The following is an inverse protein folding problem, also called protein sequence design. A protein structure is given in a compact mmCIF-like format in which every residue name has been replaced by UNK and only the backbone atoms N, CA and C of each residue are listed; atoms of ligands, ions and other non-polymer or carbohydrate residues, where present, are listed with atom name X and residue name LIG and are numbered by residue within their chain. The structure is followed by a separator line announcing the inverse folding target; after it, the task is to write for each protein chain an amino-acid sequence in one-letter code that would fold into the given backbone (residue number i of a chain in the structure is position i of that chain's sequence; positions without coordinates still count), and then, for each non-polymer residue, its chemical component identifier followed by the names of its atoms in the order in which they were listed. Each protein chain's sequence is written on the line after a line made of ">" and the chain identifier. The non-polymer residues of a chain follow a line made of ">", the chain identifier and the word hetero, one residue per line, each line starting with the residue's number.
data_IF_777497539259
#
_entry.id   IF_777497539259
#
_cell.length_a   1.000
_cell.length_b   1.000
_cell.length_c   1.000
_cell.angle_alpha   90.00
_cell.angle_beta   90.00
_cell.angle_gamma   90.00
#
_symmetry.space_group_name_H-M   'P 1'
#
loop_
_entity.id
_entity.type
_entity.pdbx_description
1 polymer ?
#
# COMPACT_ATOMS: atom_id res chain seq x y z
N UNK A 1 -34.02 -6.59 -23.20
CA UNK A 1 -33.17 -7.91 -23.08
C UNK A 1 -31.74 -7.14 -22.70
N UNK A 2 -31.59 -7.97 -21.56
CA UNK A 2 -30.85 -7.16 -20.57
C UNK A 2 -29.12 -7.34 -21.05
N UNK A 3 -28.94 -6.09 -21.26
CA UNK A 3 -27.41 -5.83 -20.86
C UNK A 3 -26.60 -5.49 -19.19
N UNK A 4 -25.72 -5.75 -19.23
CA UNK A 4 -24.57 -6.89 -17.64
C UNK A 4 -24.85 -5.44 -17.43
N UNK A 5 -25.32 -5.71 -16.08
CA UNK A 5 -24.53 -5.23 -14.88
C UNK A 5 -22.82 -5.25 -14.98
N UNK A 6 -22.65 -4.31 -15.76
CA UNK A 6 -20.96 -4.37 -14.84
C UNK A 6 -20.73 -3.62 -13.61
N UNK A 7 -20.55 -4.72 -12.24
CA UNK A 7 -20.77 -4.21 -11.19
C UNK A 7 -19.35 -3.19 -10.91
N UNK A 8 -19.26 -2.46 -9.43
CA UNK A 8 -18.62 -1.55 -9.31
C UNK A 8 -17.49 -1.62 -10.16
N UNK A 9 -16.67 -1.13 -10.96
CA UNK A 9 -15.12 -1.13 -11.54
C UNK A 9 -14.08 -0.10 -10.51
N UNK A 10 -14.14 -0.57 -9.21
CA UNK A 10 -12.98 -0.60 -8.14
C UNK A 10 -12.03 0.20 -8.82
N UNK A 11 -11.28 1.04 -9.76
CA UNK A 11 -10.51 1.51 -10.80
C UNK A 11 -9.35 1.30 -9.53
N UNK A 12 -8.08 0.88 -9.92
CA UNK A 12 -6.88 0.58 -8.70
C UNK A 12 -6.75 1.89 -8.19
N UNK A 13 -6.72 2.57 -8.24
CA UNK A 13 -6.77 4.22 -8.06
C UNK A 13 -7.73 4.21 -6.61
N UNK A 14 -9.11 3.82 -6.80
CA UNK A 14 -9.69 3.98 -5.79
C UNK A 14 -9.61 2.71 -4.75
N UNK A 15 -9.01 1.77 -5.13
CA UNK A 15 -8.47 1.06 -4.46
C UNK A 15 -7.32 1.39 -3.08
N UNK A 16 -6.49 2.06 -4.22
CA UNK A 16 -5.46 2.91 -3.63
C UNK A 16 -5.64 3.73 -2.55
N UNK A 17 -6.97 4.74 -2.87
CA UNK A 17 -7.27 5.55 -2.03
C UNK A 17 -7.92 5.55 -0.79
N UNK A 18 -8.46 4.29 -0.36
CA UNK A 18 -9.11 3.24 0.17
C UNK A 18 -8.14 2.19 1.36
N UNK A 19 -7.32 1.98 0.62
CA UNK A 19 -6.19 1.60 1.21
C UNK A 19 -5.12 2.55 2.27
N UNK A 20 -5.14 3.64 1.83
CA UNK A 20 -4.47 4.70 2.52
C UNK A 20 -5.12 5.85 3.07
N UNK A 21 -6.89 5.48 3.17
CA UNK A 21 -7.95 6.50 4.36
C UNK A 21 -7.61 5.92 5.63
N UNK A 22 -6.84 4.95 5.74
CA UNK A 22 -6.83 4.34 7.03
C UNK A 22 -5.41 5.08 7.99
N UNK A 23 -4.69 5.97 7.07
CA UNK A 23 -3.71 6.49 7.56
C UNK A 23 -3.64 8.09 7.68
N UNK A 24 -3.32 8.85 8.53
CA UNK A 24 -3.75 10.14 8.87
C UNK A 24 -3.12 11.21 7.64
N UNK A 25 -1.79 10.37 7.74
CA UNK A 25 -0.67 11.41 6.96
C UNK A 25 -0.50 10.49 5.16
N UNK A 26 -1.49 9.99 4.68
CA UNK A 26 -1.68 9.21 3.49
C UNK A 26 -1.19 10.69 2.66
N UNK A 27 -2.10 11.89 2.78
CA UNK A 27 -1.93 13.38 2.29
C UNK A 27 -0.65 13.89 1.96
N UNK A 28 0.52 13.28 3.07
CA UNK A 28 1.99 13.57 2.73
C UNK A 28 2.67 12.77 1.88
N UNK A 29 2.04 11.87 0.85
CA UNK A 29 2.67 10.73 0.40
C UNK A 29 2.25 11.50 -0.91
N UNK A 30 3.77 11.66 -1.86
CA UNK A 30 3.10 12.44 -3.41
C UNK A 30 2.37 10.93 -4.41
N UNK A 31 2.04 11.93 -5.02
CA UNK A 31 0.76 11.27 -5.90
C UNK A 31 1.67 10.28 -6.65
N UNK A 32 2.95 10.29 -7.24
CA UNK A 32 3.35 9.15 -8.00
C UNK A 32 3.85 8.13 -6.91
N UNK A 33 3.46 7.89 -5.95
CA UNK A 33 4.06 6.83 -4.71
C UNK A 33 2.78 6.51 -4.07
N UNK A 34 2.00 6.70 -3.99
CA UNK A 34 0.28 6.33 -3.49
C UNK A 34 0.05 5.24 -4.05
N UNK A 35 0.11 4.66 -5.16
CA UNK A 35 -0.38 4.05 -5.74
C UNK A 35 0.60 2.38 -5.43
N UNK A 36 1.80 2.31 -4.94
CA UNK A 36 2.78 1.58 -4.81
C UNK A 36 3.20 1.64 -3.20
N UNK A 37 2.94 2.39 -2.12
CA UNK A 37 2.45 2.77 -1.32
C UNK A 37 1.10 1.52 -0.81
N UNK A 38 0.13 1.96 -1.74
CA UNK A 38 -1.13 1.36 -1.33
C UNK A 38 -1.04 -0.46 -1.90
N UNK A 39 -0.18 -0.53 -2.74
CA UNK A 39 -0.01 -1.89 -2.95
C UNK A 39 0.60 -2.52 -1.86
N UNK A 40 2.08 -2.22 -1.36
CA UNK A 40 2.48 -2.79 -0.58
C UNK A 40 1.90 -2.94 0.60
N UNK A 41 1.13 -1.89 1.01
CA UNK A 41 0.27 -2.19 2.02
C UNK A 41 -0.77 -3.35 2.12
N UNK A 42 -1.21 -3.24 0.85
CA UNK A 42 -2.21 -4.38 0.14
C UNK A 42 -1.71 -5.82 0.61
N UNK A 43 -0.38 -6.13 -0.14
CA UNK A 43 0.36 -7.16 0.01
C UNK A 43 1.11 -7.47 1.61
N UNK A 44 0.71 -6.41 2.17
CA UNK A 44 1.18 -6.60 3.77
C UNK A 44 2.97 -6.96 3.54
N UNK A 45 3.54 -6.29 2.87
CA UNK A 45 5.22 -6.01 2.94
C UNK A 45 5.39 -5.06 3.88
N UNK A 46 4.30 -3.56 3.63
CA UNK A 46 4.58 -2.77 4.59
C UNK A 46 3.45 -2.67 5.92
N UNK A 47 3.75 -1.89 6.67
CA UNK A 47 2.57 -2.00 8.01
C UNK A 47 2.53 -0.48 8.36
N UNK A 48 3.32 0.22 7.64
CA UNK A 48 3.18 2.24 8.80
C UNK A 48 3.94 1.29 9.45
N UNK A 49 4.61 2.83 10.62
CA UNK A 49 5.12 2.32 11.74
C UNK A 49 4.19 2.48 13.20
N UNK A 50 2.95 2.55 12.71
CA UNK A 50 1.61 2.69 14.05
C UNK A 50 0.66 2.68 12.84
N UNK A 51 -0.66 2.13 13.53
CA UNK A 51 -2.08 1.52 13.20
C UNK A 51 -2.74 2.91 12.26
N UNK A 52 -1.87 3.70 12.25
CA UNK A 52 -2.67 5.15 11.95
C UNK A 52 -1.36 5.70 11.03
N UNK A 53 -0.59 5.83 10.75
CA UNK A 53 0.44 6.52 10.59
C UNK A 53 1.97 5.44 9.44
N UNK A 54 1.80 6.00 8.18
CA UNK A 54 2.74 5.62 7.09
C UNK A 54 4.17 6.05 7.28
N UNK A 55 4.49 6.83 7.74
CA UNK A 55 5.43 8.26 7.61
C UNK A 55 6.22 8.33 6.27
N UNK A 56 5.42 8.39 5.18
CA UNK A 56 6.20 8.41 3.72
C UNK A 56 7.27 9.33 3.87
N UNK A 57 7.21 10.42 4.40
CA UNK A 57 8.80 11.47 3.98
C UNK A 57 9.67 10.96 4.95
N UNK A 58 9.49 9.96 6.33
CA UNK A 58 10.69 10.17 7.22
C UNK A 58 11.67 9.03 6.71
N UNK A 59 12.85 9.24 7.19
CA UNK A 59 14.06 8.73 6.60
C UNK A 59 13.50 7.09 7.48
N UNK A 60 14.03 5.83 6.39
CA UNK A 60 13.83 4.41 6.75
C UNK A 60 15.19 4.31 7.46
N UNK A 61 14.82 2.83 8.78
CA UNK A 61 16.32 2.67 9.00
C UNK A 61 16.32 1.16 8.09
N UNK A 62 17.67 0.66 8.43
CA UNK A 62 18.10 -0.46 7.39
C UNK A 62 17.60 -1.43 8.23
N UNK A 63 17.40 -1.86 9.26
CA UNK A 63 16.63 -2.40 10.09
C UNK A 63 15.10 -3.05 9.24
N UNK A 64 14.73 -1.55 9.25
CA UNK A 64 12.80 -1.89 8.86
C UNK A 64 13.05 -1.99 7.20
N UNK A 65 14.51 -2.05 6.32
CA UNK A 65 14.59 -1.81 5.05
C UNK A 65 14.28 -3.69 4.88
N UNK A 66 15.73 -4.41 5.87
CA UNK A 66 15.32 -5.96 6.02
C UNK A 66 14.64 -6.59 5.89
N UNK A 67 13.47 -5.90 6.85
CA UNK A 67 12.39 -6.94 7.02
C UNK A 67 11.76 -6.58 5.89
N UNK A 68 11.25 -5.21 5.53
CA UNK A 68 10.37 -4.96 3.89
C UNK A 68 10.77 -6.39 2.93
N UNK A 69 12.37 -6.10 2.72
CA UNK A 69 12.88 -7.04 1.85
C UNK A 69 12.47 -8.74 2.24
N UNK A 70 12.45 -9.14 3.37
CA UNK A 70 12.15 -10.29 3.81
C UNK A 70 11.02 -10.43 3.38
N UNK A 71 10.32 -9.82 3.89
CA UNK A 71 8.65 -10.19 3.55
C UNK A 71 8.21 -10.36 2.48
N UNK A 72 8.80 -9.53 1.16
CA UNK A 72 8.93 -9.22 -0.19
C UNK A 72 9.20 -10.78 -0.66
N UNK A 73 10.57 -11.19 -0.43
CA UNK A 73 10.96 -12.74 -1.00
C UNK A 73 10.56 -13.48 -0.22
N UNK A 74 9.84 -14.06 0.61
CA UNK A 74 8.83 -14.66 1.50
C UNK A 74 7.61 -14.62 0.75
N UNK A 75 7.33 -13.76 0.11
CA UNK A 75 6.06 -13.20 -0.75
C UNK A 75 5.65 -14.22 -2.01
N UNK A 76 6.90 -13.89 -2.81
CA UNK A 76 7.31 -14.04 -3.64
C UNK A 76 7.89 -15.68 -3.82
N UNK A 77 8.20 -16.19 -3.06
CA UNK A 77 8.68 -17.59 -2.56
C UNK A 77 10.18 -17.39 -3.21
N UNK A 78 10.93 -16.45 -2.94
CA UNK A 78 12.43 -16.91 -3.37
C UNK A 78 13.44 -17.57 -1.89
N UNK A 79 12.42 -17.54 -1.15
CA UNK A 79 13.52 -17.98 0.16
C UNK A 79 12.10 -18.65 1.17
#
# INVERSE_FOLDING_TARGET
>A
MQAIEDGPTYSDSDISSTILAGYTDSNTASDYAKQGIAACVKNGEISGRSSDTLAPKNSITRAEVAVIVQRLLQKSELI
#
